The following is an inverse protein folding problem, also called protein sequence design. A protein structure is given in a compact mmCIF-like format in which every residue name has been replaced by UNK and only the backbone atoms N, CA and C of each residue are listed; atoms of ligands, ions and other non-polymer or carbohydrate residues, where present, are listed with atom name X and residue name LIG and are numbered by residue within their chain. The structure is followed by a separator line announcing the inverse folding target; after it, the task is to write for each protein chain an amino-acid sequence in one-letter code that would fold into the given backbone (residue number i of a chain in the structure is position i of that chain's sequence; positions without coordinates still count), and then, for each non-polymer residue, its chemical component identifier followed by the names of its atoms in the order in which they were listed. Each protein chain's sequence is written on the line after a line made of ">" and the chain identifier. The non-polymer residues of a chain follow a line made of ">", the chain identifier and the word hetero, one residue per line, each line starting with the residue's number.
data_IF_436206214090
#
_entry.id   IF_436206214090
#
_cell.length_a   1.000
_cell.length_b   1.000
_cell.length_c   1.000
_cell.angle_alpha   90.00
_cell.angle_beta   90.00
_cell.angle_gamma   90.00
#
_symmetry.space_group_name_H-M   'P 1'
#
loop_
_entity.id
_entity.type
_entity.pdbx_description
1 polymer ?
#
# COMPACT_ATOMS: atom_id res chain seq x y z
N UNK A 1 9.85 0.22 16.40
CA UNK A 1 9.17 -0.25 16.00
C UNK A 1 9.66 -0.50 14.64
N UNK A 2 10.56 -1.54 14.38
CA UNK A 2 11.05 -2.27 13.29
C UNK A 2 10.14 -2.58 12.03
N UNK A 3 9.85 -1.54 11.39
CA UNK A 3 9.19 -1.67 10.10
C UNK A 3 9.80 -2.77 9.05
N UNK A 4 9.44 -4.07 8.68
CA UNK A 4 10.15 -4.74 8.51
C UNK A 4 9.71 -4.05 6.28
N UNK A 5 11.19 -4.59 5.67
CA UNK A 5 11.42 -4.10 4.17
C UNK A 5 10.18 -4.63 3.50
N UNK A 6 9.74 -4.24 2.04
CA UNK A 6 8.80 -4.76 1.80
C UNK A 6 10.11 -5.12 0.03
N UNK A 7 9.71 -6.50 -0.48
CA UNK A 7 10.57 -6.69 -1.49
C UNK A 7 9.92 -6.24 -2.65
N UNK A 8 10.21 -6.03 -3.37
CA UNK A 8 10.17 -4.73 -4.95
C UNK A 8 10.81 -5.42 -6.29
N UNK A 9 10.29 -5.35 -6.92
CA UNK A 9 10.85 -5.61 -8.54
C UNK A 9 10.74 -4.57 -9.30
N UNK A 10 11.63 -3.84 -10.19
CA UNK A 10 11.39 -2.79 -10.42
C UNK A 10 11.35 -3.00 -11.73
N UNK A 11 11.20 -2.06 -12.99
CA UNK A 11 11.01 -2.29 -14.35
C UNK A 11 12.10 -2.83 -14.72
N UNK A 12 13.01 -2.84 -14.42
CA UNK A 12 14.77 -2.90 -14.70
C UNK A 12 14.92 -4.75 -14.69
N UNK A 13 13.81 -4.66 -14.04
CA UNK A 13 14.08 -6.61 -13.58
C UNK A 13 14.71 -6.41 -12.23
N UNK A 14 15.86 -5.66 -11.64
CA UNK A 14 16.16 -5.80 -10.77
C UNK A 14 15.53 -6.04 -9.26
N UNK A 15 15.81 -6.79 -8.48
CA UNK A 15 15.20 -6.93 -6.81
C UNK A 15 15.39 -6.32 -6.03
N UNK A 16 14.95 -5.22 -5.09
CA UNK A 16 15.42 -4.67 -4.46
C UNK A 16 14.28 -4.76 -3.02
N UNK A 17 14.41 -3.74 -1.67
CA UNK A 17 13.80 -3.45 -0.70
C UNK A 17 13.46 -2.23 -0.33
N UNK A 18 12.44 -2.13 -0.25
CA UNK A 18 12.00 -0.66 0.20
C UNK A 18 11.63 -0.37 1.64
N UNK A 19 11.42 0.57 2.06
CA UNK A 19 10.72 0.64 3.44
C UNK A 19 9.13 1.13 2.93
N UNK A 20 8.06 0.12 3.88
CA UNK A 20 6.80 0.48 3.67
C UNK A 20 6.40 2.19 3.07
N UNK A 21 6.74 3.13 4.11
CA UNK A 21 6.85 4.73 3.57
C UNK A 21 7.41 5.04 2.30
N UNK A 22 8.13 4.31 2.09
CA UNK A 22 8.48 4.66 0.40
C UNK A 22 7.92 4.02 -0.58
N UNK A 23 7.67 3.00 -0.46
CA UNK A 23 6.84 1.81 -1.35
C UNK A 23 5.78 2.56 -2.05
N UNK A 24 4.68 3.37 -0.96
CA UNK A 24 3.72 3.94 -1.28
C UNK A 24 3.96 5.00 -2.65
N UNK A 25 5.29 6.14 -2.58
CA UNK A 25 5.90 6.92 -2.95
C UNK A 25 6.37 6.44 -4.20
N UNK A 26 6.60 5.08 -4.34
CA UNK A 26 7.17 4.63 -5.60
C UNK A 26 6.08 3.84 -6.80
N UNK A 27 5.68 3.05 -5.83
CA UNK A 27 4.07 2.83 -6.24
C UNK A 27 3.20 4.05 -7.47
N UNK A 28 2.95 5.10 -6.19
CA UNK A 28 2.66 6.55 -7.04
C UNK A 28 3.13 7.40 -8.33
N UNK A 29 4.64 6.86 -8.31
CA UNK A 29 5.37 7.61 -9.19
C UNK A 29 5.44 6.49 -10.60
N UNK A 30 4.92 5.32 -10.12
CA UNK A 30 5.36 4.51 -11.33
C UNK A 30 6.75 3.52 -11.47
N UNK A 31 7.56 3.63 -10.35
CA UNK A 31 8.69 3.41 -10.40
C UNK A 31 8.87 1.64 -9.84
N UNK A 32 8.09 1.19 -9.31
CA UNK A 32 7.91 -0.04 -9.35
C UNK A 32 7.22 -1.40 -10.11
N UNK A 33 7.32 -2.34 -10.13
CA UNK A 33 6.63 -2.88 -11.37
C UNK A 33 6.07 -4.27 -10.57
N UNK A 34 6.27 -4.45 -9.52
CA UNK A 34 5.79 -5.91 -8.61
C UNK A 34 6.45 -5.53 -7.38
N UNK A 35 5.58 -5.86 -6.03
CA UNK A 35 6.10 -6.05 -5.15
C UNK A 35 5.40 -6.91 -3.77
N UNK A 36 6.45 -7.53 -2.69
CA UNK A 36 5.82 -8.98 -2.42
C UNK A 36 4.80 -8.31 -1.09
N UNK A 37 3.56 -9.02 -0.83
CA UNK A 37 2.87 -8.50 0.12
C UNK A 37 2.05 -9.84 -0.02
N UNK A 38 2.06 -10.17 1.92
CA UNK A 38 1.05 -11.12 2.36
C UNK A 38 1.27 -12.38 1.60
N UNK A 39 2.40 -12.88 1.40
CA UNK A 39 2.86 -13.91 0.99
C UNK A 39 2.85 -14.25 -0.61
N UNK A 40 2.21 -13.12 -1.55
CA UNK A 40 2.72 -13.12 -3.09
C UNK A 40 3.49 -11.93 -3.62
N UNK A 41 3.23 -12.05 -5.20
CA UNK A 41 3.94 -10.43 -6.00
C UNK A 41 2.65 -9.93 -6.34
N UNK A 42 2.27 -8.65 -6.27
CA UNK A 42 1.56 -7.82 -6.81
C UNK A 42 1.90 -6.98 -7.97
N UNK A 43 1.52 -7.28 -8.74
CA UNK A 43 1.65 -6.35 -9.96
C UNK A 43 0.75 -4.99 -9.89
N UNK A 44 1.81 -3.91 -10.00
CA UNK A 44 1.38 -2.43 -9.34
C UNK A 44 0.60 -1.75 -11.21
N UNK A 45 0.70 -2.87 -12.32
CA UNK A 45 0.10 -1.92 -13.67
C UNK A 45 -0.81 -3.03 -14.09
N UNK A 46 -1.23 -4.35 -13.27
CA UNK A 46 -2.14 -4.94 -13.70
C UNK A 46 -3.44 -4.85 -12.48
N UNK A 47 -2.98 -5.22 -11.33
CA UNK A 47 -3.50 -5.02 -10.41
C UNK A 47 -3.99 -4.07 -9.48
N UNK A 48 -5.33 -3.63 -9.90
CA UNK A 48 -5.69 -2.87 -9.31
C UNK A 48 -5.87 -2.85 -8.20
N UNK A 49 -4.66 -1.62 -7.51
CA UNK A 49 -3.87 -0.80 -6.36
C UNK A 49 -5.34 -0.55 -5.73
N UNK A 50 -6.32 -1.33 -4.21
CA UNK A 50 -7.13 -0.96 -4.19
C UNK A 50 -7.63 0.34 -3.78
N UNK A 51 -7.51 0.94 -4.02
CA UNK A 51 -7.96 2.87 -3.55
C UNK A 51 -6.68 3.50 -4.32
N UNK A 52 -6.71 3.97 -5.30
CA UNK A 52 -6.82 4.85 -5.47
C UNK A 52 -7.70 5.78 -5.21
N UNK A 53 -7.34 6.40 -4.04
CA UNK A 53 -8.88 7.39 -3.16
C UNK A 53 -9.66 7.94 -4.47
N UNK A 54 -10.35 7.70 -5.53
CA UNK A 54 -11.65 8.22 -5.22
C UNK A 54 -12.08 9.13 -4.37
N UNK A 55 -12.55 10.16 -4.72
CA UNK A 55 -13.01 11.15 -3.97
C UNK A 55 -14.35 10.64 -2.81
N UNK A 56 -13.48 10.19 -1.28
CA UNK A 56 -14.24 9.11 -0.59
C UNK A 56 -15.05 10.04 0.06
N UNK A 57 -16.86 9.72 -0.57
CA UNK A 57 -17.76 10.70 -0.25
C UNK A 57 -18.78 9.05 0.59
N UNK A 58 -17.58 8.45 1.30
CA UNK A 58 -18.15 7.47 2.29
C UNK A 58 -18.31 8.13 3.65
N UNK A 59 -19.11 7.86 4.76
CA UNK A 59 -19.49 8.20 6.04
C UNK A 59 -18.21 7.99 7.13
N UNK A 60 -17.26 8.78 7.25
CA UNK A 60 -16.31 9.14 8.82
C UNK A 60 -15.93 7.75 8.74
N UNK A 61 -14.71 7.23 8.99
CA UNK A 61 -14.49 5.78 8.77
C UNK A 61 -13.60 6.02 10.65
N UNK A 62 -13.99 7.00 12.08
CA UNK A 62 -13.69 6.72 13.22
C UNK A 62 -14.68 7.92 13.84
N UNK A 63 -15.76 7.17 14.08
CA UNK A 63 -16.17 7.11 15.36
C UNK A 63 -16.20 6.61 16.11
N UNK A 64 -15.32 7.10 16.75
CA UNK A 64 -14.88 6.36 18.17
C UNK A 64 -16.23 6.04 18.87
N UNK A 65 -16.51 4.59 19.05
CA UNK A 65 -17.79 4.47 20.17
C UNK A 65 -17.32 4.75 21.32
N UNK A 66 -17.42 5.98 21.46
CA UNK A 66 -17.45 6.38 23.22
C UNK A 66 -18.65 5.41 23.77
N UNK A 67 -18.98 4.59 24.57
CA UNK A 67 -19.73 3.86 25.60
C UNK A 67 -20.30 5.27 26.30
N UNK A 68 -22.04 5.15 26.29
CA UNK A 68 -22.58 5.61 27.23
C UNK A 68 -23.77 4.30 28.24
N UNK A 69 -23.55 4.60 29.49
CA UNK A 69 -24.19 3.74 29.85
C UNK A 69 -25.51 4.60 30.44
N UNK A 70 -27.03 3.76 30.16
CA UNK A 70 -27.89 3.85 30.80
C UNK A 70 -28.68 2.77 31.37
#
# INVERSE_FOLDING_TARGET
>A
MSYMNVPVLYFDERYGEVKPFQLDKLISIGMVKKFFRSGRWINVKEDKLRGNGGMYTGPERRKKMSIVIF
#
